data_IF_034914163255
#
_entry.id   IF_034914163255
#
_cell.length_a   1.000
_cell.length_b   1.000
_cell.length_c   1.000
_cell.angle_alpha   90.00
_cell.angle_beta   90.00
_cell.angle_gamma   90.00
#
_symmetry.space_group_name_H-M   'P 1'
#
loop_
_entity.id
_entity.type
_entity.pdbx_description
1 polymer ?
#
# COMPACT_ATOMS: atom_id res chain seq x y z
N UNK A 1 5.41 -3.43 58.11
CA UNK A 1 5.36 -3.24 57.21
C UNK A 1 5.09 -3.52 55.57
N UNK A 2 4.38 -4.13 55.16
CA UNK A 2 4.53 -5.18 54.11
C UNK A 2 4.43 -4.48 52.89
N UNK A 3 5.46 -4.60 51.72
CA UNK A 3 5.33 -3.47 50.75
C UNK A 3 4.77 -4.43 49.43
N UNK A 4 3.86 -3.60 49.13
CA UNK A 4 2.95 -4.32 48.21
C UNK A 4 3.41 -3.88 46.35
N UNK A 5 4.26 -4.76 46.06
CA UNK A 5 4.70 -4.13 44.80
C UNK A 5 3.41 -4.35 43.56
N UNK A 6 3.19 -3.34 43.09
CA UNK A 6 2.03 -3.67 41.89
C UNK A 6 2.92 -3.78 40.65
N UNK A 7 2.64 -4.79 40.61
CA UNK A 7 3.24 -5.42 39.18
C UNK A 7 2.34 -4.86 37.76
N UNK A 8 2.92 -3.57 37.13
CA UNK A 8 1.80 -3.09 35.91
C UNK A 8 2.78 -4.05 34.87
N UNK A 9 1.58 -4.71 34.39
CA UNK A 9 1.64 -5.62 33.45
C UNK A 9 1.33 -4.80 32.40
N UNK A 10 2.32 -4.23 31.75
CA UNK A 10 2.39 -3.10 30.05
C UNK A 10 2.12 -4.22 29.23
N UNK A 11 0.41 -4.41 28.90
CA UNK A 11 -0.16 -5.59 28.05
C UNK A 11 0.35 -4.18 26.55
N UNK A 12 1.36 -4.96 25.67
CA UNK A 12 1.59 -4.36 24.33
C UNK A 12 0.36 -5.27 23.74
N UNK A 13 -0.62 -4.32 23.38
CA UNK A 13 -1.72 -4.64 22.45
C UNK A 13 -0.77 -4.06 21.09
N UNK A 14 -0.58 -5.77 20.67
CA UNK A 14 -0.23 -5.49 19.43
C UNK A 14 -1.36 -5.44 18.76
N UNK A 15 -1.05 -4.05 18.21
CA UNK A 15 -2.20 -3.40 16.66
C UNK A 15 -2.41 -4.51 15.97
N UNK A 16 -3.54 -4.76 15.55
CA UNK A 16 -3.83 -6.15 14.15
C UNK A 16 -3.12 -5.27 13.21
N UNK A 17 -1.88 -5.50 12.98
CA UNK A 17 -1.22 -5.35 11.37
C UNK A 17 -1.74 -5.74 10.21
N UNK A 18 -3.08 -4.64 9.81
CA UNK A 18 -3.28 -5.01 8.91
C UNK A 18 -2.26 -4.78 7.51
N UNK A 19 -1.94 -5.85 6.85
CA UNK A 19 -1.27 -5.72 5.75
C UNK A 19 -1.72 -6.82 4.69
N UNK A 20 -1.43 -5.71 3.74
CA UNK A 20 -2.15 -6.16 2.26
C UNK A 20 -0.91 -6.55 1.06
N UNK A 21 -1.52 -7.37 -0.05
CA UNK A 21 -0.49 -7.20 -1.37
C UNK A 21 -1.21 -6.88 -2.93
N UNK A 22 -0.45 -6.07 -3.21
CA UNK A 22 -0.99 -5.70 -4.59
C UNK A 22 0.35 -6.35 -6.15
N UNK A 23 -0.37 -6.63 -6.39
CA UNK A 23 0.66 -7.12 -7.74
C UNK A 23 0.29 -6.39 -8.86
N UNK A 24 1.14 -5.74 -9.61
CA UNK A 24 0.73 -4.81 -10.97
C UNK A 24 1.35 -5.61 -12.19
N UNK A 25 0.79 -5.17 -13.25
CA UNK A 25 0.83 -5.76 -14.45
C UNK A 25 0.75 -4.67 -15.57
N UNK A 26 1.58 -4.16 -16.28
CA UNK A 26 1.45 -3.06 -17.29
C UNK A 26 0.75 -4.03 -18.64
N UNK A 27 0.11 -3.50 -19.39
CA UNK A 27 -0.05 -3.86 -20.68
C UNK A 27 0.63 -4.45 -21.15
N UNK A 28 1.67 -4.30 -21.46
CA UNK A 28 2.80 -5.02 -22.58
C UNK A 28 3.44 -6.39 -21.68
N UNK A 29 3.00 -6.43 -20.45
CA UNK A 29 3.42 -7.67 -20.01
C UNK A 29 1.96 -8.34 -19.59
N UNK A 30 0.91 -8.36 -20.15
CA UNK A 30 0.31 -9.09 -19.88
C UNK A 30 -0.27 -10.39 -21.32
N UNK A 31 -1.10 -11.23 -21.21
CA UNK A 31 -1.13 -11.98 -22.53
C UNK A 31 -1.95 -11.63 -23.38
N UNK A 32 -3.15 -10.87 -23.40
CA UNK A 32 -3.86 -10.74 -23.52
C UNK A 32 -3.80 -8.62 -24.05
N UNK A 33 -2.81 -8.09 -23.36
CA UNK A 33 -2.87 -6.82 -23.66
C UNK A 33 -3.64 -5.82 -22.57
N UNK A 34 -3.88 -6.56 -21.85
CA UNK A 34 -5.30 -5.42 -20.85
C UNK A 34 -3.87 -5.37 -19.50
N UNK A 35 -4.67 -4.34 -18.52
CA UNK A 35 -3.61 -3.77 -17.49
C UNK A 35 -4.24 -4.19 -16.15
N UNK A 36 -3.44 -5.40 -15.46
CA UNK A 36 -3.82 -5.83 -14.05
C UNK A 36 -3.47 -5.36 -13.11
N UNK A 37 -4.18 -5.74 -12.17
CA UNK A 37 -3.72 -5.25 -10.21
C UNK A 37 -4.66 -6.11 -9.61
N UNK A 38 -3.25 -6.80 -9.11
CA UNK A 38 -4.39 -7.81 -7.23
C UNK A 38 -4.30 -6.59 -6.35
N UNK A 39 -5.14 -7.42 -5.05
CA UNK A 39 -5.22 -6.89 -4.00
C UNK A 39 -5.84 -8.08 -3.15
N UNK A 40 -4.88 -8.06 -1.89
CA UNK A 40 -5.13 -8.90 -0.97
C UNK A 40 -5.47 -8.04 0.10
N UNK A 41 -6.25 -8.10 0.98
CA UNK A 41 -6.68 -7.40 2.25
C UNK A 41 -6.51 -8.74 3.19
N UNK A 42 -5.62 -8.52 4.14
CA UNK A 42 -4.89 -9.38 5.44
C UNK A 42 -5.54 -8.82 6.66
N UNK A 43 -6.42 -9.24 7.13
CA UNK A 43 -7.22 -9.32 8.34
C UNK A 43 -7.88 -10.39 8.98
N UNK A 44 -7.87 -10.02 10.47
CA UNK A 44 -8.59 -11.15 11.31
C UNK A 44 -10.06 -11.13 10.93
N UNK A 45 -10.70 -9.84 11.24
CA UNK A 45 -11.64 -9.35 11.56
C UNK A 45 -12.75 -8.62 10.18
N UNK A 46 -11.94 -8.37 8.82
CA UNK A 46 -12.43 -7.81 7.61
C UNK A 46 -12.41 -9.17 6.73
N UNK A 47 -14.05 -9.27 6.12
CA UNK A 47 -14.30 -10.45 5.30
C UNK A 47 -15.29 -9.82 3.70
N UNK A 48 -14.48 -10.51 3.00
CA UNK A 48 -14.44 -9.86 1.79
C UNK A 48 -15.80 -9.64 0.91
N UNK A 49 -16.56 -8.79 1.02
CA UNK A 49 -18.38 -8.66 0.56
C UNK A 49 -17.86 -7.77 -1.10
N UNK A 50 -18.61 -8.36 -1.68
CA UNK A 50 -18.31 -7.90 -3.24
C UNK A 50 -19.69 -6.40 -2.97
N UNK A 51 -19.15 -5.35 -2.69
CA UNK A 51 -19.62 -4.33 -2.62
C UNK A 51 -20.32 -3.59 -3.92
N UNK A 52 -21.42 -3.64 -4.36
CA UNK A 52 -21.94 -2.28 -5.45
C UNK A 52 -22.83 -1.19 -5.18
N UNK A 53 -21.51 0.00 -5.72
CA UNK A 53 -22.20 1.49 -5.36
C UNK A 53 -23.31 1.71 -6.87
N UNK A 54 -24.54 1.89 -7.08
CA UNK A 54 -25.22 2.07 -7.99
C UNK A 54 -24.27 3.65 -8.53
N UNK A 55 -24.46 4.14 -10.40
CA UNK A 55 -24.31 5.58 -10.58
C UNK A 55 -25.53 5.75 -10.10
N UNK A 56 -25.42 7.37 -9.65
CA UNK A 56 -26.35 8.23 -8.74
C UNK A 56 -26.57 10.09 -9.37
N UNK A 57 -27.20 10.39 -9.52
CA UNK A 57 -27.10 12.04 -9.87
C UNK A 57 -27.49 12.49 -8.65
N UNK A 58 -27.05 13.92 -8.08
CA UNK A 58 -27.43 14.75 -6.79
C UNK A 58 -27.59 15.95 -7.19
N UNK A 59 -28.40 17.16 -6.65
CA UNK A 59 -29.02 17.84 -6.74
C UNK A 59 -27.38 18.62 -6.32
N UNK A 60 -27.57 19.96 -7.31
CA UNK A 60 -25.82 21.07 -6.73
C UNK A 60 -25.90 21.56 -5.09
N UNK A 61 -24.83 21.15 -4.76
CA UNK A 61 -24.27 21.74 -3.97
C UNK A 61 -24.89 20.51 -2.48
N UNK A 62 -25.32 19.51 -2.96
CA UNK A 62 -25.58 17.93 -1.76
C UNK A 62 -23.94 17.91 -1.23
N UNK A 63 -24.10 17.36 -0.05
CA UNK A 63 -22.80 17.20 0.73
C UNK A 63 -23.20 16.20 0.91
N UNK A 64 -21.72 14.95 0.71
CA UNK A 64 -21.98 14.06 1.38
C UNK A 64 -21.06 13.76 2.75
N UNK A 65 -21.07 13.20 3.31
CA UNK A 65 -20.81 12.99 4.86
C UNK A 65 -19.83 11.95 4.84
N UNK A 66 -19.02 12.08 5.79
CA UNK A 66 -17.42 10.99 5.33
C UNK A 66 -17.84 10.67 7.30
N UNK A 67 -17.39 8.71 7.05
CA UNK A 67 -17.78 8.81 8.17
C UNK A 67 -16.28 7.38 8.13
N UNK A 68 -16.05 7.36 9.43
CA UNK A 68 -14.89 6.50 9.85
C UNK A 68 -15.09 5.19 9.43
N UNK A 69 -14.31 4.48 8.46
CA UNK A 69 -13.83 3.73 8.39
C UNK A 69 -13.73 1.82 9.01
N UNK A 70 -14.91 1.05 9.72
CA UNK A 70 -15.32 0.73 10.74
C UNK A 70 -16.40 0.83 11.51
N UNK A 71 -15.68 1.86 12.64
CA UNK A 71 -16.86 2.14 13.26
C UNK A 71 -18.19 2.96 13.46
N UNK A 72 -18.03 3.49 11.58
CA UNK A 72 -19.03 4.67 11.09
C UNK A 72 -19.33 5.84 11.56
N UNK A 73 -18.57 6.34 12.24
CA UNK A 73 -18.23 7.90 12.92
C UNK A 73 -18.62 8.42 12.12
N UNK A 74 -19.11 9.51 12.32
CA UNK A 74 -19.38 10.91 11.42
C UNK A 74 -17.93 11.46 11.72
N UNK A 75 -17.29 11.90 10.47
CA UNK A 75 -15.99 12.65 10.32
C UNK A 75 -15.88 13.98 10.00
N UNK A 76 -17.31 14.11 9.16
CA UNK A 76 -17.18 15.63 8.44
C UNK A 76 -17.62 14.53 7.01
N UNK A 77 -18.10 16.58 6.25
CA UNK A 77 -18.77 16.68 5.30
C UNK A 77 -17.74 16.96 4.04
N UNK A 78 -18.07 16.54 2.65
CA UNK A 78 -17.05 17.30 1.37
C UNK A 78 -18.40 17.36 0.44
N UNK A 79 -18.47 18.47 -0.48
CA UNK A 79 -19.59 18.36 -1.75
C UNK A 79 -19.53 17.15 -2.56
N UNK A 80 -20.60 16.94 -2.28
CA UNK A 80 -20.68 15.16 -3.25
C UNK A 80 -20.91 15.69 -4.79
N UNK A 81 -20.63 14.71 -5.55
CA UNK A 81 -20.26 15.24 -6.98
C UNK A 81 -21.52 14.91 -7.50
N UNK A 82 -21.99 15.76 -8.49
CA UNK A 82 -23.49 15.56 -8.95
C UNK A 82 -23.91 14.80 -10.07
N UNK A 83 -22.83 13.89 -10.18
CA UNK A 83 -23.00 12.50 -10.99
C UNK A 83 -21.89 11.87 -9.85
N UNK A 84 -21.93 10.32 -10.23
CA UNK A 84 -21.41 9.38 -9.45
C UNK A 84 -21.44 8.17 -10.65
N UNK A 85 -20.25 7.43 -10.72
CA UNK A 85 -20.17 6.38 -11.36
C UNK A 85 -20.93 4.93 -10.91
N UNK A 86 -20.91 4.07 -11.84
CA UNK A 86 -21.23 2.80 -10.74
C UNK A 86 -20.00 2.21 -10.58
N UNK A 87 -19.92 1.72 -9.09
CA UNK A 87 -18.39 0.98 -8.41
C UNK A 87 -18.85 -0.15 -8.18
N UNK A 88 -17.62 -1.63 -8.75
CA UNK A 88 -18.21 -2.76 -7.98
C UNK A 88 -16.84 -3.13 -7.21
N UNK A 89 -16.67 -3.59 -5.80
CA UNK A 89 -15.55 -3.57 -5.44
C UNK A 89 -14.75 -2.43 -5.29
N UNK A 90 -13.43 -2.87 -5.94
CA UNK A 90 -12.46 -2.07 -6.16
C UNK A 90 -12.32 -1.16 -7.72
N UNK A 91 -13.45 -1.36 -8.62
CA UNK A 91 -13.50 -0.92 -10.01
C UNK A 91 -14.53 -0.18 -10.05
N UNK A 92 -14.18 0.73 -10.82
CA UNK A 92 -15.45 1.26 -11.19
C UNK A 92 -15.98 1.05 -12.82
N UNK A 93 -16.66 1.88 -13.21
CA UNK A 93 -17.56 1.48 -15.11
C UNK A 93 -16.56 1.79 -16.34
N UNK A 94 -15.54 2.68 -15.54
CA UNK A 94 -14.29 3.20 -16.95
C UNK A 94 -13.32 2.40 -16.90
N UNK A 95 -13.36 0.91 -16.30
CA UNK A 95 -11.70 0.01 -15.14
C UNK A 95 -11.07 1.06 -15.00
N UNK A 96 -11.37 1.85 -14.02
CA UNK A 96 -10.23 2.62 -13.10
C UNK A 96 -10.77 1.24 -12.07
N UNK A 97 -9.62 0.86 -11.71
CA UNK A 97 -9.11 -0.07 -10.36
C UNK A 97 -7.98 0.45 -9.52
N UNK A 98 -8.68 0.43 -8.14
CA UNK A 98 -7.46 0.85 -6.84
C UNK A 98 -7.07 0.18 -6.17
N UNK A 99 -5.84 -0.14 -5.58
CA UNK A 99 -5.60 -1.11 -4.69
C UNK A 99 -4.90 -0.48 -3.63
N UNK A 100 -4.27 -0.61 -2.69
CA UNK A 100 -3.57 -0.48 -1.33
C UNK A 100 -2.90 -1.79 -0.75
N UNK A 101 -1.99 -0.90 0.03
CA UNK A 101 -1.48 -1.45 1.47
C UNK A 101 -0.55 -0.64 2.34
N UNK A 102 -1.18 -0.92 3.49
CA UNK A 102 -1.16 -0.04 4.38
C UNK A 102 0.70 -0.64 5.22
N UNK A 103 1.68 0.66 5.43
CA UNK A 103 2.80 0.63 5.73
C UNK A 103 2.99 1.38 6.69
N UNK A 104 2.51 1.83 7.71
CA UNK A 104 2.67 2.64 8.86
C UNK A 104 3.38 4.35 8.74
N UNK A 105 4.94 4.17 8.37
CA UNK A 105 5.03 5.59 8.78
C UNK A 105 5.57 6.01 10.05
N UNK A 106 5.76 7.64 9.73
CA UNK A 106 5.92 8.35 10.69
C UNK A 106 4.41 8.40 11.66
N UNK A 107 4.39 8.13 13.08
CA UNK A 107 3.05 8.41 13.44
C UNK A 107 2.97 9.63 13.79
N UNK A 108 4.15 10.64 14.13
CA UNK A 108 3.43 12.39 14.17
C UNK A 108 2.83 12.61 12.88
N UNK A 109 3.04 11.96 11.75
CA UNK A 109 2.30 13.09 10.27
C UNK A 109 0.89 12.49 10.23
N UNK A 110 0.47 11.61 11.32
CA UNK A 110 -1.42 11.46 11.59
C UNK A 110 -1.93 12.36 11.70
N UNK A 111 -2.99 13.21 11.10
CA UNK A 111 -3.31 14.36 11.35
C UNK A 111 -4.92 14.00 11.78
N UNK A 112 -4.72 13.78 13.12
CA UNK A 112 -6.39 13.65 14.39
C UNK A 112 -7.73 14.13 13.61
N UNK A 113 -7.13 15.56 13.11
CA UNK A 113 -8.84 16.62 12.83
C UNK A 113 -8.86 16.38 10.93
N UNK A 114 -8.02 15.31 10.14
CA UNK A 114 -8.13 15.14 9.05
C UNK A 114 -9.60 14.10 9.05
N UNK A 115 -10.32 14.55 7.55
CA UNK A 115 -11.40 13.14 7.92
C UNK A 115 -11.47 12.84 6.89
N UNK A 116 -10.98 12.57 5.83
CA UNK A 116 -10.60 11.45 4.54
C UNK A 116 -9.71 10.27 5.09
N UNK A 117 -9.54 9.54 5.01
CA UNK A 117 -8.85 7.99 5.13
C UNK A 117 -8.66 7.52 3.71
N UNK A 118 -7.26 6.37 3.46
CA UNK A 118 -7.42 5.63 2.13
C UNK A 118 -8.63 5.01 1.92
N UNK A 119 -9.76 4.57 3.18
CA UNK A 119 -10.07 3.73 2.31
C UNK A 119 -11.64 4.22 1.49
N UNK A 120 -11.93 5.75 2.80
CA UNK A 120 -12.84 6.69 1.73
C UNK A 120 -12.58 7.38 0.55
N UNK A 121 -10.72 7.58 0.78
CA UNK A 121 -10.65 8.00 -0.57
C UNK A 121 -10.61 7.19 -1.66
N UNK A 122 -10.40 6.02 -1.65
CA UNK A 122 -10.29 4.90 -3.04
C UNK A 122 -11.83 4.99 -3.65
N UNK A 123 -13.03 5.04 -2.57
CA UNK A 123 -14.30 4.93 -3.07
C UNK A 123 -14.89 6.15 -4.28
N UNK A 124 -14.35 7.59 -3.03
CA UNK A 124 -14.74 8.79 -4.00
C UNK A 124 -13.81 8.80 -4.94
N UNK A 125 -12.63 8.79 -5.71
CA UNK A 125 -11.91 8.61 -6.54
C UNK A 125 -12.36 7.54 -7.51
N UNK A 126 -13.11 6.58 -7.52
CA UNK A 126 -13.97 5.45 -8.23
C UNK A 126 -15.31 5.82 -8.63
N UNK A 127 -16.09 6.55 -8.04
CA UNK A 127 -17.26 6.86 -8.39
C UNK A 127 -17.29 8.12 -9.17
N UNK A 128 -16.18 9.23 -8.97
CA UNK A 128 -15.85 10.42 -9.98
C UNK A 128 -14.67 10.10 -11.06
N UNK A 129 -13.86 9.61 -10.80
CA UNK A 129 -12.88 9.19 -11.87
C UNK A 129 -12.91 8.66 -13.28
N UNK A 130 -12.22 8.82 -14.53
CA UNK A 130 -12.52 7.87 -15.50
C UNK A 130 -10.98 7.25 -16.12
N UNK A 131 -10.27 7.85 -15.65
CA UNK A 131 -8.72 7.51 -15.71
C UNK A 131 -8.20 7.30 -14.71
N UNK A 132 -6.66 6.37 -14.58
CA UNK A 132 -6.00 6.43 -13.36
C UNK A 132 -5.18 7.47 -13.23
N UNK A 133 -5.03 8.77 -13.75
CA UNK A 133 -4.36 9.79 -13.53
C UNK A 133 -5.45 10.86 -12.76
N UNK A 134 -6.88 10.85 -13.58
CA UNK A 134 -7.79 11.64 -12.72
C UNK A 134 -8.15 11.20 -11.35
N UNK A 135 -7.91 9.92 -11.05
CA UNK A 135 -8.00 9.31 -10.00
C UNK A 135 -6.87 9.90 -8.67
N UNK A 136 -5.50 9.85 -9.32
CA UNK A 136 -4.49 10.61 -8.72
C UNK A 136 -4.88 11.75 -8.35
N UNK A 137 -5.62 12.39 -8.90
CA UNK A 137 -5.56 13.99 -9.49
C UNK A 137 -6.40 14.27 -7.87
N UNK A 138 -7.72 13.41 -8.28
CA UNK A 138 -9.09 13.30 -7.26
C UNK A 138 -8.73 13.47 -5.68
N UNK A 139 -7.62 11.62 -5.57
CA UNK A 139 -7.04 11.67 -4.66
C UNK A 139 -6.40 12.69 -3.77
N UNK A 140 -5.38 13.22 -4.76
CA UNK A 140 -4.69 13.95 -4.07
C UNK A 140 -4.99 15.41 -3.24
N UNK A 141 -5.77 16.01 -4.54
CA UNK A 141 -6.28 17.20 -4.07
C UNK A 141 -7.62 17.37 -2.95
N UNK A 142 -8.21 16.18 -2.74
CA UNK A 142 -9.05 15.82 -1.80
C UNK A 142 -7.97 16.09 -0.52
N UNK A 143 -7.15 15.08 -0.25
CA UNK A 143 -6.14 14.64 0.69
C UNK A 143 -5.74 16.33 1.32
N UNK A 144 -5.61 17.05 0.16
CA UNK A 144 -4.95 18.30 0.75
C UNK A 144 -5.99 19.21 1.55
N UNK A 145 -7.08 19.30 0.53
CA UNK A 145 -8.27 20.30 0.91
C UNK A 145 -8.75 19.68 2.36
N UNK A 146 -8.94 18.30 2.59
CA UNK A 146 -9.86 18.24 3.79
C UNK A 146 -8.92 17.12 4.93
N UNK A 147 -7.56 16.99 4.46
CA UNK A 147 -6.49 16.31 5.62
C UNK A 147 -6.49 14.70 5.03
N UNK A 148 -5.94 14.25 5.47
CA UNK A 148 -5.11 12.98 5.42
C UNK A 148 -4.89 12.30 6.43
N UNK A 149 -6.28 11.02 7.18
CA UNK A 149 -6.19 10.83 8.46
C UNK A 149 -5.64 8.76 8.25
N UNK A 150 -5.08 8.17 7.37
CA UNK A 150 -4.32 7.24 7.59
C UNK A 150 -3.10 7.50 7.78
N UNK A 151 -2.29 6.11 8.14
CA UNK A 151 -0.81 6.34 8.24
C UNK A 151 -0.20 6.60 6.63
N UNK A 152 1.05 6.30 6.42
CA UNK A 152 1.68 6.21 4.82
C UNK A 152 0.99 4.32 4.68
N UNK A 153 0.51 4.77 2.94
CA UNK A 153 0.29 3.86 2.35
C UNK A 153 0.94 4.12 0.69
N UNK A 154 0.95 2.71 0.19
CA UNK A 154 0.96 2.07 -0.92
C UNK A 154 -0.62 2.17 -1.89
N UNK A 155 -0.56 3.00 -2.51
CA UNK A 155 -2.03 3.06 -3.34
C UNK A 155 -1.48 2.85 -4.95
N UNK A 156 -1.90 1.38 -5.88
CA UNK A 156 -2.01 0.98 -6.90
C UNK A 156 -3.14 2.03 -7.74
N UNK A 157 -3.15 2.45 -9.23
CA UNK A 157 -4.05 3.40 -9.58
C UNK A 157 -3.99 2.71 -10.69
N UNK A 158 -5.09 1.64 -11.44
CA UNK A 158 -4.95 1.28 -13.01
C UNK A 158 -5.80 1.79 -13.69
N UNK A 159 -5.79 1.40 -15.10
CA UNK A 159 -6.93 1.93 -16.09
C UNK A 159 -6.80 0.81 -17.15
N UNK A 160 -7.48 0.81 -18.64
CA UNK A 160 -7.42 0.05 -19.49
C UNK A 160 -5.71 0.55 -20.26
N UNK A 161 -5.37 1.54 -20.29
CA UNK A 161 -3.52 1.97 -20.78
C UNK A 161 -2.54 1.99 -19.55
N UNK A 162 -2.26 2.76 -18.86
CA UNK A 162 -1.99 2.43 -17.68
C UNK A 162 -1.81 2.37 -16.14
N UNK A 163 -0.72 1.84 -15.53
CA UNK A 163 -1.10 1.21 -13.94
C UNK A 163 0.54 2.26 -12.94
N UNK A 164 -0.31 2.84 -11.72
CA UNK A 164 0.57 3.98 -11.45
C UNK A 164 0.86 2.87 -10.05
N UNK A 165 2.16 3.38 -9.28
CA UNK A 165 2.14 2.96 -7.97
C UNK A 165 2.35 4.01 -7.13
N UNK A 166 1.48 5.05 -6.30
CA UNK A 166 2.14 5.95 -4.95
C UNK A 166 2.23 5.59 -4.06
N UNK A 167 3.23 6.04 -3.62
CA UNK A 167 3.53 6.43 -1.85
C UNK A 167 3.00 7.36 -1.47
N UNK A 168 2.56 7.47 -0.08
CA UNK A 168 1.50 8.96 0.41
C UNK A 168 1.63 8.43 1.84
N UNK A 169 2.17 9.59 2.50
CA UNK A 169 1.32 9.69 4.04
C UNK A 169 1.19 11.38 4.48
N UNK A 170 0.64 11.46 5.59
CA UNK A 170 0.07 12.69 5.96
C UNK A 170 0.84 13.70 6.17
N UNK A 171 1.38 14.63 6.17
CA UNK A 171 2.08 16.05 6.55
C UNK A 171 1.99 16.15 8.11
N UNK A 172 3.08 16.81 8.39
CA UNK A 172 3.11 16.86 10.01
C UNK A 172 2.07 17.38 10.86
N UNK A 173 1.09 17.77 11.47
CA UNK A 173 0.31 18.95 11.63
C UNK A 173 1.12 19.59 12.26
N UNK A 174 0.80 21.09 12.10
CA UNK A 174 0.84 22.07 12.66
C UNK A 174 -0.20 22.94 13.81
N UNK A 175 0.11 23.39 14.51
CA UNK A 175 -1.49 23.85 14.91
C UNK A 175 -1.30 25.31 14.87
N UNK A 176 -2.21 26.58 14.81
CA UNK A 176 -2.21 27.52 15.55
C UNK A 176 -2.74 27.92 17.09
N UNK A 177 -2.83 29.15 16.88
CA UNK A 177 -3.43 29.07 18.80
C UNK A 177 -4.61 29.04 18.90
N UNK A 178 -5.49 29.23 17.82
CA UNK A 178 -7.29 28.16 18.30
C UNK A 178 -7.06 26.72 17.98
N UNK A 179 -6.00 26.36 18.32
CA UNK A 179 -5.83 24.71 17.95
C UNK A 179 -6.18 23.50 16.66
N UNK A 180 -6.48 24.90 15.78
CA UNK A 180 -6.74 24.13 14.21
C UNK A 180 -5.24 24.05 13.47
N UNK A 181 -5.49 22.80 12.77
CA UNK A 181 -4.12 21.93 11.86
C UNK A 181 -3.99 23.20 10.58
N UNK A 182 -2.81 24.13 10.88
CA UNK A 182 -2.77 24.73 9.50
C UNK A 182 -1.92 24.38 8.21
N UNK A 183 -1.22 22.51 8.62
CA UNK A 183 -0.58 21.94 7.78
C UNK A 183 -1.41 20.64 7.37
N UNK A 184 -2.23 20.99 6.59
CA UNK A 184 -3.42 19.77 6.42
C UNK A 184 -2.39 19.40 4.99
N UNK A 185 -3.20 18.07 4.56
CA UNK A 185 -2.79 17.81 3.33
C UNK A 185 -2.00 16.06 3.25
N UNK A 186 -1.36 15.88 2.33
CA UNK A 186 -0.11 14.97 2.59
C UNK A 186 0.86 14.91 1.03
N UNK A 187 1.77 14.41 1.30
CA UNK A 187 3.25 14.34 0.95
C UNK A 187 2.66 13.01 0.21
N UNK A 188 3.32 12.59 -1.54
CA UNK A 188 2.86 11.32 -1.86
C UNK A 188 3.92 11.81 -3.03
N UNK A 189 4.32 11.03 -4.20
CA UNK A 189 5.04 10.39 -5.19
C UNK A 189 4.43 9.13 -5.91
N UNK A 190 3.71 9.44 -7.10
CA UNK A 190 3.41 8.49 -8.40
C UNK A 190 4.11 7.99 -9.29
N UNK A 191 4.40 7.01 -9.54
CA UNK A 191 5.30 6.07 -11.05
C UNK A 191 4.40 5.81 -11.41
N UNK A 192 4.51 6.11 -12.98
CA UNK A 192 3.52 5.06 -13.91
C UNK A 192 4.52 3.71 -13.98
N UNK A 193 4.28 2.59 -14.27
CA UNK A 193 4.76 1.45 -14.36
C UNK A 193 5.28 1.54 -15.82
N UNK A 194 6.33 1.23 -16.35
CA UNK A 194 6.62 0.95 -17.94
C UNK A 194 5.84 0.46 -18.82
N UNK A 195 5.83 0.50 -19.85
CA UNK A 195 4.69 -0.92 -20.48
C UNK A 195 5.68 -2.00 -20.98
N UNK A 196 5.45 -3.14 -20.93
CA UNK A 196 5.95 -4.52 -20.31
C UNK A 196 7.09 -5.06 -19.44
N UNK A 197 6.53 -4.02 -18.09
CA UNK A 197 7.10 -4.41 -16.45
C UNK A 197 6.24 -4.66 -15.63
N UNK A 198 6.32 -5.25 -15.06
CA UNK A 198 5.86 -5.93 -13.55
C UNK A 198 6.06 -4.82 -12.30
N UNK A 199 5.25 -4.53 -11.43
CA UNK A 199 5.55 -3.72 -9.94
C UNK A 199 4.48 -4.60 -9.10
N UNK A 200 5.18 -4.70 -7.54
CA UNK A 200 4.52 -4.55 -6.38
C UNK A 200 4.10 -3.84 -5.29
N UNK A 201 3.59 -3.81 -4.25
CA UNK A 201 3.89 -3.50 -3.03
C UNK A 201 3.03 -4.27 -1.62
N UNK A 202 3.94 -4.62 -0.51
CA UNK A 202 3.72 -5.03 0.06
C UNK A 202 3.53 -4.53 1.32
N UNK A 203 3.53 -3.44 2.00
CA UNK A 203 3.65 -2.76 3.47
C UNK A 203 4.60 -2.24 3.86
N UNK A 204 5.24 -1.84 2.49
CA UNK A 204 6.36 -0.73 2.82
C UNK A 204 6.28 0.23 1.59
N UNK A 205 7.32 1.66 1.86
CA UNK A 205 7.31 2.64 0.91
C UNK A 205 8.52 2.10 0.28
N UNK A 206 8.21 2.12 -1.45
CA UNK A 206 9.29 1.31 -2.16
C UNK A 206 9.83 2.73 -3.33
N UNK A 207 8.89 4.11 -3.36
CA UNK A 207 9.52 4.79 -4.03
C UNK A 207 10.82 5.79 -3.52
N UNK A 208 12.00 5.08 -4.00
CA UNK A 208 13.58 6.08 -3.63
C UNK A 208 13.32 7.30 -4.00
N UNK A 209 14.56 7.44 -4.95
CA UNK A 209 14.50 8.50 -5.62
C UNK A 209 13.84 8.48 -6.97
N UNK A 210 13.07 9.89 -7.65
CA UNK A 210 12.19 9.97 -8.27
C UNK A 210 12.79 10.87 -9.12
N UNK A 211 12.11 10.84 -11.04
CA UNK A 211 12.31 11.97 -11.74
C UNK A 211 11.49 12.73 -11.49
N UNK A 212 11.82 14.10 -11.27
CA UNK A 212 11.69 15.44 -10.96
C UNK A 212 10.76 16.30 -12.38
N UNK A 213 11.74 15.84 -13.67
CA UNK A 213 11.36 16.81 -14.97
C UNK A 213 10.23 15.91 -15.84
N UNK A 214 9.63 14.87 -15.21
CA UNK A 214 9.28 13.35 -16.35
C UNK A 214 7.52 13.70 -15.64
N UNK A 215 6.40 14.81 -16.23
CA UNK A 215 5.54 14.83 -15.45
C UNK A 215 4.60 13.64 -16.41
N UNK A 216 4.90 12.72 -17.18
CA UNK A 216 4.34 12.27 -17.82
C UNK A 216 4.57 10.76 -17.12
N UNK A 217 5.50 10.26 -16.75
CA UNK A 217 5.43 9.21 -15.49
C UNK A 217 6.01 9.27 -14.25
N UNK A 218 5.64 10.50 -14.01
CA UNK A 218 6.38 10.72 -12.54
C UNK A 218 5.29 12.21 -11.71
N UNK A 219 4.80 12.03 -10.97
CA UNK A 219 3.59 13.15 -10.17
C UNK A 219 4.79 13.22 -8.76
N UNK A 220 3.93 14.27 -8.52
CA UNK A 220 4.48 14.68 -6.63
C UNK A 220 3.90 15.45 -5.88
N UNK A 221 3.81 15.80 -5.16
CA UNK A 221 3.42 16.58 -4.15
C UNK A 221 4.52 18.34 -4.11
N UNK A 222 4.09 19.33 -4.67
CA UNK A 222 5.47 19.97 -5.01
C UNK A 222 6.03 20.74 -3.50
N UNK A 223 5.50 20.35 -2.17
CA UNK A 223 6.36 20.22 -1.04
C UNK A 223 7.12 19.06 -0.32
N UNK A 224 7.10 17.88 -1.21
CA UNK A 224 7.47 16.63 -0.76
C UNK A 224 9.11 16.33 -0.15
N UNK A 225 9.89 17.23 -0.98
CA UNK A 225 11.13 17.68 -0.44
C UNK A 225 11.40 18.49 0.63
N UNK A 226 10.61 20.00 0.26
CA UNK A 226 10.45 20.70 1.26
C UNK A 226 9.80 20.65 2.73
N UNK A 227 8.96 19.68 2.82
CA UNK A 227 8.64 19.20 4.19
C UNK A 227 9.31 18.45 5.16
N UNK A 228 9.67 17.57 3.91
CA UNK A 228 10.97 16.81 4.47
C UNK A 228 11.92 17.52 5.58
N UNK A 229 12.58 18.58 4.59
CA UNK A 229 13.65 19.82 5.29
C UNK A 229 13.22 20.11 6.41
N UNK A 230 11.53 21.00 6.63
CA UNK A 230 10.89 21.81 7.19
C UNK A 230 10.72 20.61 8.70
N UNK A 231 10.74 19.37 9.01
CA UNK A 231 10.62 18.73 9.72
C UNK A 231 12.37 17.64 10.20
N UNK A 232 13.29 18.15 9.75
CA UNK A 232 13.99 17.72 9.91
C UNK A 232 15.09 16.60 9.35
N UNK A 233 13.98 15.99 8.40
CA UNK A 233 14.23 14.44 7.80
C UNK A 233 14.68 14.52 6.63
N UNK A 234 15.79 15.77 5.75
CA UNK A 234 16.31 15.75 5.12
C UNK A 234 17.34 17.12 4.71
N UNK A 235 18.35 17.46 4.27
CA UNK A 235 19.29 18.35 4.48
C UNK A 235 19.67 18.47 3.67
N UNK A 236 19.30 17.87 2.52
CA UNK A 236 20.58 17.97 0.87
C UNK A 236 19.42 18.88 -0.13
N UNK A 237 20.11 18.81 -1.79
CA UNK A 237 19.86 19.57 -2.35
C UNK A 237 18.47 19.48 -3.09
N UNK A 238 17.77 17.81 -2.85
CA UNK A 238 17.15 17.24 -3.11
C UNK A 238 17.80 16.26 -4.51
N UNK A 239 18.79 16.37 -4.85
CA UNK A 239 19.10 15.42 -6.04
C UNK A 239 19.26 13.66 -5.45
N UNK A 240 19.20 13.50 -4.22
CA UNK A 240 19.66 12.20 -3.88
C UNK A 240 18.22 11.95 -3.14
N UNK A 241 16.97 12.28 -3.17
CA UNK A 241 16.08 12.74 -1.66
C UNK A 241 15.24 10.95 -2.39
N UNK A 242 15.18 10.68 -1.58
CA UNK A 242 14.65 9.29 -1.41
C UNK A 242 13.31 9.20 -0.42
N UNK A 243 11.90 8.94 -0.78
CA UNK A 243 10.80 8.90 -0.55
C UNK A 243 10.57 8.31 0.70
N UNK A 244 10.80 6.89 0.25
CA UNK A 244 10.73 5.75 1.38
C UNK A 244 11.70 5.85 2.38
N UNK A 245 12.72 6.13 2.12
CA UNK A 245 13.99 6.04 3.15
C UNK A 245 13.91 7.33 4.57
N UNK A 246 12.83 8.80 3.64
CA UNK A 246 12.87 9.60 4.36
C UNK A 246 11.42 9.77 4.77
N UNK A 247 10.37 9.19 4.51
CA UNK A 247 9.02 9.17 5.12
C UNK A 247 8.75 7.57 5.65
N UNK A 248 8.66 6.53 4.89
CA UNK A 248 9.18 5.15 5.46
C UNK A 248 10.04 4.25 5.36
N UNK A 249 11.00 4.55 6.40
CA UNK A 249 12.64 3.86 6.65
C UNK A 249 11.92 2.37 7.24
N UNK A 250 13.27 1.76 6.19
CA UNK A 250 12.88 0.31 6.56
C UNK A 250 13.77 -0.28 7.98
N UNK A 251 13.08 -1.38 8.24
CA UNK A 251 13.42 -1.91 9.24
C UNK A 251 13.37 -3.62 8.88
N UNK A 252 13.97 -4.06 9.80
CA UNK A 252 14.56 -5.46 9.37
C UNK A 252 12.64 -6.81 9.31
N UNK A 253 12.09 -6.05 10.25
CA UNK A 253 10.16 -6.43 9.62
C UNK A 253 10.09 -6.58 8.73
N UNK A 254 10.15 -5.09 7.83
CA UNK A 254 9.88 -4.13 6.48
C UNK A 254 10.65 -4.87 5.42
N UNK A 255 11.52 -5.91 5.83
CA UNK A 255 12.43 -6.35 4.68
C UNK A 255 12.04 -7.59 4.46
N UNK A 256 11.56 -8.64 5.82
CA UNK A 256 11.74 -9.70 5.52
C UNK A 256 10.24 -10.26 5.89
N UNK A 257 9.11 -9.22 6.17
CA UNK A 257 7.64 -9.85 5.65
C UNK A 257 6.94 -8.99 5.05
N UNK A 258 7.80 -7.82 3.99
CA UNK A 258 7.16 -7.00 3.45
C UNK A 258 7.99 -7.65 2.07
N UNK A 259 9.11 -6.56 1.74
CA UNK A 259 9.98 -6.55 0.56
C UNK A 259 10.66 -8.36 0.30
N UNK A 260 10.12 -9.38 1.07
CA UNK A 260 10.42 -10.54 0.35
C UNK A 260 9.07 -10.95 -0.28
N UNK A 261 8.19 -10.63 -0.10
CA UNK A 261 6.79 -10.91 -1.13
C UNK A 261 7.22 -10.41 -2.51
N UNK A 262 7.34 -9.08 -2.74
CA UNK A 262 7.64 -8.38 -3.71
C UNK A 262 8.93 -9.20 -4.49
N UNK A 263 9.71 -9.66 -3.43
CA UNK A 263 10.85 -10.38 -4.03
C UNK A 263 10.46 -12.12 -5.11
N UNK A 264 9.44 -12.36 -4.14
CA UNK A 264 8.72 -13.37 -5.00
C UNK A 264 8.22 -13.45 -6.29
N UNK A 265 7.63 -12.12 -5.83
CA UNK A 265 6.93 -11.77 -7.55
C UNK A 265 7.70 -11.64 -8.25
N UNK A 266 8.75 -10.79 -8.10
CA UNK A 266 10.21 -10.63 -9.00
C UNK A 266 10.75 -11.88 -9.75
N UNK A 267 11.30 -12.39 -8.11
CA UNK A 267 11.89 -13.62 -8.40
C UNK A 267 11.23 -15.03 -9.93
N UNK A 268 10.01 -14.95 -9.51
CA UNK A 268 8.66 -15.67 -10.38
C UNK A 268 8.79 -15.54 -11.99
N UNK A 269 8.44 -13.98 -12.19
CA UNK A 269 7.90 -13.32 -12.96
C UNK A 269 8.93 -12.11 -13.70
N UNK A 270 9.64 -11.58 -12.92
CA UNK A 270 11.25 -11.11 -13.59
C UNK A 270 12.10 -11.55 -14.36
N UNK A 271 12.26 -10.48 -15.98
CA UNK A 271 13.22 -11.03 -16.55
C UNK A 271 15.02 -10.83 -15.70
N UNK A 272 14.77 -10.10 -14.58
CA UNK A 272 16.18 -10.22 -13.60
C UNK A 272 16.17 -11.13 -12.83
N UNK A 273 17.86 -11.12 -12.49
CA UNK A 273 18.51 -12.10 -11.47
C UNK A 273 18.21 -11.32 -9.98
N UNK A 274 16.83 -12.12 -9.81
CA UNK A 274 16.54 -12.00 -8.16
C UNK A 274 17.64 -12.02 -6.97
N UNK A 275 18.77 -13.23 -7.44
CA UNK A 275 19.57 -14.38 -6.58
C UNK A 275 20.23 -12.56 -5.88
N UNK A 276 20.45 -11.78 -6.21
CA UNK A 276 21.28 -10.45 -6.15
C UNK A 276 20.58 -9.53 -5.13
N UNK A 277 19.60 -9.37 -4.84
CA UNK A 277 18.64 -9.22 -4.26
C UNK A 277 18.29 -10.31 -2.75
N UNK A 278 18.89 -11.04 -2.53
CA UNK A 278 18.32 -12.10 -1.57
C UNK A 278 18.37 -11.78 -0.10
N UNK A 279 20.02 -10.74 -0.05
CA UNK A 279 20.24 -10.57 0.82
C UNK A 279 19.10 -9.02 1.85
N UNK A 280 18.94 -8.58 0.83
CA UNK A 280 17.58 -7.42 1.25
C UNK A 280 16.39 -8.18 2.00
N UNK A 281 15.75 -9.12 0.88
CA UNK A 281 14.87 -9.54 1.19
C UNK A 281 14.96 -10.17 2.83
N UNK A 282 15.59 -10.80 3.22
CA UNK A 282 16.13 -11.60 4.32
C UNK A 282 16.30 -10.50 5.44
N UNK A 283 16.41 -9.46 5.08
CA UNK A 283 16.67 -8.39 6.18
C UNK A 283 18.16 -8.09 6.17
N UNK A 284 18.97 -9.07 5.41
CA UNK A 284 20.63 -8.98 6.18
C UNK A 284 20.98 -7.50 5.43
N UNK A 285 20.82 -7.08 4.58
CA UNK A 285 21.11 -5.65 3.85
C UNK A 285 20.18 -5.12 3.08
N UNK A 286 19.83 -3.62 4.25
CA UNK A 286 18.81 -2.46 3.76
C UNK A 286 19.39 -1.58 2.85
N UNK A 287 20.46 -1.70 2.40
CA UNK A 287 20.99 -0.72 1.31
C UNK A 287 21.21 -1.05 -0.25
N UNK A 288 20.82 -2.62 -0.71
CA UNK A 288 20.94 -3.40 -1.32
C UNK A 288 19.22 -3.53 -1.79
N UNK A 289 18.29 -2.15 -1.90
CA UNK A 289 17.42 -2.29 -2.44
C UNK A 289 16.89 -2.61 -3.89
N UNK A 290 15.60 -3.80 -3.81
CA UNK A 290 15.00 -4.22 -4.75
C UNK A 290 14.56 -2.95 -5.75
N UNK A 291 14.74 -3.17 -7.13
CA UNK A 291 14.11 -2.47 -8.27
C UNK A 291 12.60 -1.36 -7.65
N UNK A 292 11.97 -0.52 -7.91
CA UNK A 292 10.37 -0.43 -7.75
C UNK A 292 9.70 -1.56 -9.08
N UNK A 293 10.20 -1.87 -10.03
CA UNK A 293 9.48 -2.34 -10.81
C UNK A 293 10.51 -3.11 -12.29
N UNK A 294 10.58 -4.21 -12.45
CA UNK A 294 11.25 -5.17 -13.31
C UNK A 294 10.57 -5.47 -14.07
N UNK A 295 11.33 -5.58 -15.85
CA UNK A 295 10.72 -6.18 -16.91
C UNK A 295 9.73 -7.66 -16.70
N UNK A 296 9.16 -8.19 -17.59
CA UNK A 296 8.50 -9.11 -17.63
C UNK A 296 9.16 -10.27 -18.21
N UNK A 297 9.32 -11.20 -17.37
CA UNK A 297 9.99 -12.18 -18.40
C UNK A 297 9.22 -13.35 -19.12
N UNK A 298 8.14 -13.15 -19.20
CA UNK A 298 6.93 -13.56 -20.16
C UNK A 298 6.02 -12.75 -19.85
N UNK A 299 5.04 -12.69 -20.80
CA UNK A 299 3.59 -12.16 -20.26
C UNK A 299 2.38 -12.93 -19.74
N UNK A 300 2.12 -12.17 -18.42
CA UNK A 300 1.20 -12.93 -17.69
C UNK A 300 -0.59 -12.90 -18.14
N UNK A 301 -1.15 -13.77 -17.52
CA UNK A 301 -2.07 -14.18 -17.49
C UNK A 301 -2.87 -13.76 -16.51
N UNK A 302 -4.47 -13.48 -15.95
CA UNK A 302 -5.29 -13.47 -15.08
C UNK A 302 -4.76 -14.37 -13.90
N UNK A 303 -4.57 -15.84 -14.44
CA UNK A 303 -3.92 -17.49 -14.05
C UNK A 303 -2.58 -16.79 -13.40
N UNK A 304 -1.72 -16.88 -14.05
CA UNK A 304 -0.40 -16.55 -13.17
C UNK A 304 -0.10 -15.76 -12.12
N UNK A 305 -1.20 -14.15 -12.35
CA UNK A 305 -1.27 -13.01 -10.85
C UNK A 305 -2.15 -14.53 -10.06
N UNK A 306 -3.27 -14.49 -10.13
CA UNK A 306 -3.82 -15.10 -9.24
C UNK A 306 -3.13 -16.48 -8.19
N UNK A 307 -1.97 -17.24 -9.46
CA UNK A 307 -1.39 -18.47 -8.35
C UNK A 307 -0.47 -17.47 -7.48
N UNK A 308 0.01 -16.26 -8.30
CA UNK A 308 0.99 -15.55 -7.17
C UNK A 308 0.12 -15.39 -5.95
N UNK A 309 -0.84 -14.72 -6.11
CA UNK A 309 -2.03 -14.80 -4.57
C UNK A 309 -1.84 -15.67 -3.76
N UNK A 310 -1.35 -16.75 -4.26
CA UNK A 310 -1.10 -18.22 -3.20
C UNK A 310 -0.30 -18.37 -2.99
N UNK A 311 0.56 -17.90 -2.98
CA UNK A 311 2.02 -17.62 -3.09
C UNK A 311 2.36 -18.23 -1.50
N UNK A 312 3.22 -19.24 -1.31
CA UNK A 312 3.97 -19.43 0.26
C UNK A 312 5.78 -19.18 0.03
N UNK A 313 6.04 -19.00 -1.07
CA UNK A 313 7.24 -19.20 -0.94
C UNK A 313 8.18 -20.14 -1.80
N UNK A 314 7.03 -21.30 -2.16
CA UNK A 314 7.37 -22.63 -2.51
C UNK A 314 8.76 -22.69 -3.37
N UNK A 315 9.71 -23.53 -2.76
CA UNK A 315 10.98 -24.02 -3.65
C UNK A 315 12.09 -22.52 -4.08
N UNK A 316 12.49 -22.05 -3.03
CA UNK A 316 12.73 -20.63 -2.49
C UNK A 316 13.18 -21.33 -1.54
N UNK A 317 14.24 -20.72 -1.05
CA UNK A 317 14.91 -20.43 0.77
C UNK A 317 14.26 -20.11 1.54
N UNK A 318 13.10 -19.41 1.43
CA UNK A 318 11.62 -18.77 2.20
C UNK A 318 10.50 -20.05 2.11
N UNK A 319 10.98 -21.09 1.50
CA UNK A 319 9.55 -22.11 1.69
C UNK A 319 8.95 -22.58 2.61
N UNK A 320 7.43 -22.07 3.43
CA UNK A 320 6.95 -22.06 4.05
C UNK A 320 6.24 -23.30 4.32
N UNK A 321 6.38 -23.95 3.85
CA UNK A 321 6.27 -25.98 3.70
C UNK A 321 7.20 -26.36 3.89
N UNK A 322 8.70 -25.74 4.57
CA UNK A 322 9.93 -26.97 5.04
C UNK A 322 10.22 -26.40 6.38
N UNK A 323 10.84 -27.23 6.94
CA UNK A 323 11.54 -26.72 8.05
C UNK A 323 10.64 -26.58 9.39
N UNK A 324 10.92 -26.96 10.60
CA UNK A 324 10.46 -26.43 11.55
C UNK A 324 9.10 -26.11 12.27
N UNK A 325 8.84 -25.09 11.36
CA UNK A 325 7.76 -24.57 11.54
C UNK A 325 6.94 -24.59 10.39
N UNK A 326 6.79 -25.59 9.50
CA UNK A 326 5.81 -26.34 9.23
C UNK A 326 5.69 -27.62 9.55
N UNK A 327 5.79 -27.99 10.27
CA UNK A 327 5.37 -28.94 11.26
C UNK A 327 6.13 -30.37 10.09
N UNK A 328 5.46 -31.45 10.81
CA UNK A 328 5.22 -32.76 10.13
C UNK A 328 4.50 -32.91 9.11
N UNK A 329 3.29 -32.21 9.07
CA UNK A 329 2.27 -31.95 7.84
C UNK A 329 2.87 -30.99 7.04
N UNK A 330 3.69 -30.24 6.71
CA UNK A 330 3.98 -29.20 5.76
C UNK A 330 2.98 -28.11 5.50
N UNK A 331 2.94 -27.92 6.49
CA UNK A 331 1.77 -26.62 7.01
C UNK A 331 2.75 -24.99 6.18
N UNK A 332 2.02 -24.50 5.07
CA UNK A 332 2.25 -23.38 5.16
C UNK A 332 2.10 -21.79 6.38
N UNK A 333 1.40 -22.14 7.11
CA UNK A 333 1.00 -21.31 7.83
C UNK A 333 1.65 -21.53 9.04
N UNK A 334 1.87 -19.54 9.48
CA UNK A 334 2.58 -19.93 10.79
C UNK A 334 1.56 -19.27 11.76
N UNK A 335 1.89 -19.48 13.01
CA UNK A 335 1.74 -18.93 14.47
C UNK A 335 1.68 -17.10 14.22
N UNK A 336 0.48 -16.12 15.17
CA UNK A 336 0.82 -15.15 15.03
C UNK A 336 1.08 -14.86 17.13
N UNK A 337 1.66 -13.95 17.21
CA UNK A 337 3.20 -12.62 16.38
C UNK A 337 3.88 -13.54 15.83
N UNK A 338 4.10 -12.68 14.52
CA UNK A 338 5.09 -13.00 13.39
C UNK A 338 6.40 -13.20 14.18
N UNK A 339 6.67 -12.70 15.59
CA UNK A 339 7.97 -12.46 16.12
C UNK A 339 7.61 -12.89 17.75
N UNK A 340 8.51 -13.69 17.79
CA UNK A 340 9.11 -14.26 19.32
C UNK A 340 10.09 -14.63 20.00
N UNK A 341 9.90 -15.30 21.03
CA UNK A 341 11.11 -15.45 22.04
C UNK A 341 11.29 -16.96 22.06
N UNK A 342 12.00 -17.91 21.78
CA UNK A 342 12.05 -18.80 22.76
C UNK A 342 13.62 -19.47 23.16
N UNK A 343 13.64 -19.57 24.74
CA UNK A 343 15.15 -19.85 25.39
C UNK A 343 15.44 -18.86 24.83
N UNK A 344 15.15 -17.30 25.30
CA UNK A 344 16.29 -16.38 24.36
C UNK A 344 16.07 -15.88 23.18
N UNK A 345 15.96 -16.96 22.63
CA UNK A 345 16.42 -16.33 20.93
C UNK A 345 15.20 -15.98 20.28
N UNK A 346 15.71 -14.57 19.60
CA UNK A 346 14.75 -14.15 18.69
C UNK A 346 14.10 -14.88 17.60
N UNK A 347 12.58 -15.32 17.28
CA UNK A 347 12.26 -15.93 16.03
C UNK A 347 11.44 -15.05 15.31
N UNK A 348 11.71 -15.42 13.91
CA UNK A 348 10.99 -14.45 13.55
C UNK A 348 10.30 -15.47 12.14
N UNK A 349 9.12 -15.53 12.52
CA UNK A 349 8.56 -16.50 10.79
C UNK A 349 8.43 -15.60 9.46
N UNK A 350 8.30 -15.93 8.50
CA UNK A 350 8.04 -15.78 7.44
C UNK A 350 6.80 -15.22 7.15
N UNK A 351 6.19 -14.89 6.57
CA UNK A 351 4.92 -13.82 6.23
C UNK A 351 4.39 -13.96 4.49
N UNK A 352 4.35 -15.18 3.19
CA UNK A 352 3.88 -14.86 2.39
C UNK A 352 2.74 -13.74 1.94
N UNK A 353 2.77 -13.69 1.11
CA UNK A 353 2.17 -13.42 0.01
C UNK A 353 0.14 -13.91 0.43
N UNK A 354 0.01 -15.01 0.48
CA UNK A 354 -1.14 -16.07 0.96
C UNK A 354 -1.21 -16.28 2.35
N UNK A 355 -1.58 -15.63 3.29
CA UNK A 355 -1.42 -15.80 4.80
C UNK A 355 -2.77 -16.46 5.42
N UNK A 356 -2.97 -17.15 6.50
CA UNK A 356 -4.11 -17.41 7.61
C UNK A 356 -5.06 -15.99 7.57
N UNK A 357 -4.64 -15.25 7.23
CA UNK A 357 -5.42 -13.63 8.05
C UNK A 357 -6.09 -12.96 6.35
N UNK A 358 -5.92 -13.82 5.15
CA UNK A 358 -6.06 -13.35 3.94
C UNK A 358 -7.46 -13.14 4.15
N UNK A 359 -8.33 -12.19 4.48
CA UNK A 359 -9.89 -11.74 4.43
C UNK A 359 -10.27 -11.86 2.82
N UNK A 360 -9.36 -11.66 2.34
CA UNK A 360 -10.22 -11.84 0.26
C UNK A 360 -9.03 -11.35 -0.48
N UNK A 361 -8.64 -11.39 -1.32
CA UNK A 361 -8.41 -11.15 -2.53
C UNK A 361 -8.99 -11.09 -3.92
N UNK A 362 -8.37 -10.38 -5.33
CA UNK A 362 -8.81 -10.03 -6.11
C UNK A 362 -8.05 -10.38 -7.49
N UNK A 363 -7.90 -10.47 -8.34
CA UNK A 363 -7.29 -10.03 -9.51
C UNK A 363 -8.20 -8.95 -10.51
N UNK A 364 -7.74 -7.64 -10.51
CA UNK A 364 -8.89 -6.74 -11.57
C UNK A 364 -8.05 -6.82 -12.95
N UNK A 365 -8.71 -6.73 -13.88
CA UNK A 365 -8.72 -6.34 -15.54
C UNK A 365 -9.09 -5.79 -16.38
N UNK A 366 -8.48 -4.60 -16.55
CA UNK A 366 -8.69 -3.48 -16.88
C UNK A 366 -7.94 -3.74 -18.77
N UNK A 367 -9.20 -3.60 -19.68
CA UNK A 367 -9.00 -3.35 -21.04
C UNK A 367 -9.98 -2.38 -22.10
N UNK A 368 -9.00 -2.35 -23.08
CA UNK A 368 -9.04 -1.01 -23.97
C UNK A 368 -9.62 -1.84 -25.03
N UNK A 369 -9.84 -2.90 -24.81
CA UNK A 369 -11.41 -3.69 -26.67
C UNK A 369 -12.76 -4.03 -25.84
#
# INVERSE_FOLDING_TARGET
MKRLYTLISIALLALPTLACTNLLVSKGASKDGSVMVSYAADSHTRYGTLVFMPRATYPKGEMLEIREWGPGRLLGQIPQAEQTYNVIGNMNEHQVLIGESTWGGREEFRDPDAILDYGSLIYICLQRAKTAREAIEIFTTLADEYGYASSGESISFADPNEVWFMDIIGKKPKYNKKGKNVNKGAVWVAIRIPDGYISAHANCARIATFPKNDPENCLYAKDVISHAKECGLYEGDGSDFSFADTYGPLDFSGMRSCEARVWSFFNRHGDEDMSKYIDFARGDNPKNRMPLYVKAKEKLSVKDVADMMRDHYEGTEFDMTKGIAAGGHEIPYRWRPSSYEVDGVKVHNERAIATQQTGFWFVGQCRSW
#
